data_IF_292865973332
#
_entry.id   IF_292865973332
#
_cell.length_a   1.000
_cell.length_b   1.000
_cell.length_c   1.000
_cell.angle_alpha   90.00
_cell.angle_beta   90.00
_cell.angle_gamma   90.00
#
_symmetry.space_group_name_H-M   'P 1'
#
loop_
_entity.id
_entity.type
_entity.pdbx_description
1 polymer ?
#
# COMPACT_ATOMS: atom_id res chain seq x y z
N UNK A 1 6.17 5.25 -13.08
CA UNK A 1 6.42 3.32 -12.61
C UNK A 1 7.66 3.40 -13.01
N UNK A 2 8.56 2.75 -12.34
CA UNK A 2 9.67 2.26 -12.55
C UNK A 2 9.81 1.21 -12.91
N UNK A 3 10.70 0.88 -14.27
CA UNK A 3 10.50 -0.19 -14.92
C UNK A 3 11.63 -1.30 -14.22
N UNK A 4 12.18 -2.41 -14.83
CA UNK A 4 13.63 -3.40 -13.66
C UNK A 4 14.73 -2.34 -14.39
N UNK A 5 14.33 -1.98 -15.00
CA UNK A 5 16.08 -0.81 -15.72
C UNK A 5 16.12 0.30 -14.76
N UNK A 6 15.24 0.79 -14.27
CA UNK A 6 15.12 1.90 -13.54
C UNK A 6 15.32 1.68 -12.20
N UNK A 7 14.87 -0.07 -11.61
CA UNK A 7 15.46 -0.61 -10.51
C UNK A 7 16.92 -0.99 -10.47
N UNK A 8 17.51 -1.50 -11.42
CA UNK A 8 18.90 -1.29 -11.25
C UNK A 8 20.13 -0.31 -11.73
N UNK A 9 19.28 0.49 -12.41
CA UNK A 9 20.17 1.99 -12.28
C UNK A 9 19.86 2.53 -10.71
N UNK A 10 18.93 2.61 -9.79
CA UNK A 10 18.90 2.53 -8.55
C UNK A 10 19.63 1.74 -7.96
N UNK A 11 19.60 0.79 -7.80
CA UNK A 11 20.52 0.08 -7.19
C UNK A 11 22.31 0.19 -7.51
N UNK A 12 22.20 0.68 -8.63
CA UNK A 12 23.57 0.65 -9.04
C UNK A 12 24.17 1.85 -8.48
N UNK A 13 23.51 3.12 -7.86
CA UNK A 13 23.56 4.21 -7.80
C UNK A 13 23.67 4.68 -6.05
N UNK A 14 23.57 3.39 -5.83
CA UNK A 14 23.25 3.02 -4.16
C UNK A 14 24.50 2.32 -3.78
N UNK A 15 25.92 2.11 -5.00
CA UNK A 15 27.06 1.63 -4.43
C UNK A 15 27.71 2.69 -3.48
N UNK A 16 27.89 3.45 -3.72
CA UNK A 16 28.93 4.53 -3.08
C UNK A 16 28.32 4.80 -1.40
N UNK A 17 27.05 4.61 -0.96
CA UNK A 17 26.47 3.80 -0.32
C UNK A 17 26.40 3.07 1.00
N UNK A 18 26.68 1.85 -0.05
CA UNK A 18 26.88 0.48 0.31
C UNK A 18 27.99 0.14 0.70
N UNK A 19 29.07 1.01 0.10
CA UNK A 19 30.20 0.92 0.62
C UNK A 19 30.46 2.18 1.68
N UNK A 20 29.81 2.48 1.98
CA UNK A 20 29.78 3.50 2.79
C UNK A 20 29.24 2.59 4.17
N UNK A 21 27.78 1.85 4.33
CA UNK A 21 27.59 0.92 5.03
C UNK A 21 29.18 -0.19 5.86
N UNK A 22 29.98 -0.58 5.18
CA UNK A 22 31.13 -1.25 5.26
C UNK A 22 30.59 -2.53 5.63
N UNK A 23 29.56 -3.12 4.64
CA UNK A 23 29.05 -4.15 4.62
C UNK A 23 29.14 -4.94 3.20
N UNK A 24 30.71 -5.63 3.40
CA UNK A 24 31.23 -6.22 2.30
C UNK A 24 30.50 -6.96 1.44
N UNK A 25 29.59 -7.78 2.12
CA UNK A 25 28.81 -9.00 1.57
C UNK A 25 27.62 -8.40 0.86
N UNK A 26 27.29 -7.20 1.13
CA UNK A 26 25.95 -6.30 0.68
C UNK A 26 26.77 -6.00 -0.67
N UNK A 27 27.83 -5.28 -0.50
CA UNK A 27 28.45 -4.70 -1.67
C UNK A 27 28.88 -5.95 -2.44
N UNK A 28 29.30 -6.96 -2.54
CA UNK A 28 30.30 -7.81 -3.38
C UNK A 28 28.83 -8.08 -4.00
N UNK A 29 27.75 -8.62 -3.36
CA UNK A 29 26.52 -9.39 -3.95
C UNK A 29 25.59 -8.37 -4.70
N UNK A 30 25.62 -7.09 -4.36
CA UNK A 30 25.63 -6.59 -4.87
C UNK A 30 25.76 -6.28 -6.37
N UNK A 31 27.34 -6.13 -6.93
CA UNK A 31 27.97 -6.21 -7.66
C UNK A 31 28.14 -7.14 -8.55
N UNK A 32 27.58 -8.55 -8.24
CA UNK A 32 27.24 -9.60 -8.53
C UNK A 32 25.82 -9.75 -8.81
N UNK A 33 25.17 -9.26 -8.65
CA UNK A 33 23.81 -9.16 -9.00
C UNK A 33 23.95 -8.13 -10.06
N UNK A 34 24.24 -7.20 -10.28
CA UNK A 34 24.55 -6.51 -11.54
C UNK A 34 25.25 -6.69 -12.67
N UNK A 35 26.22 -7.38 -12.43
CA UNK A 35 26.86 -7.84 -13.13
C UNK A 35 26.61 -9.55 -14.27
N UNK A 36 25.12 -9.80 -14.19
CA UNK A 36 24.64 -11.28 -14.28
C UNK A 36 24.05 -10.88 -15.77
N UNK A 37 24.42 -11.63 -16.54
CA UNK A 37 24.01 -11.52 -17.98
C UNK A 37 22.29 -12.19 -18.47
N UNK A 38 21.99 -12.99 -17.49
CA UNK A 38 20.86 -13.48 -18.03
C UNK A 38 19.89 -12.62 -16.90
N UNK A 39 18.69 -12.10 -17.52
CA UNK A 39 17.79 -11.72 -17.30
C UNK A 39 16.96 -12.17 -15.89
N UNK A 40 16.63 -13.29 -15.64
CA UNK A 40 15.83 -14.56 -14.80
C UNK A 40 16.78 -13.95 -13.49
N UNK A 41 17.83 -14.78 -13.93
CA UNK A 41 18.92 -14.85 -12.86
C UNK A 41 19.45 -13.24 -12.04
N UNK A 42 19.80 -12.23 -12.81
CA UNK A 42 19.48 -11.21 -12.50
C UNK A 42 18.67 -10.47 -11.67
N UNK A 43 17.40 -10.68 -11.79
CA UNK A 43 16.48 -10.42 -11.30
C UNK A 43 15.75 -11.06 -9.50
N UNK A 44 16.55 -12.55 -10.07
CA UNK A 44 16.81 -13.46 -8.50
C UNK A 44 17.75 -12.55 -7.71
N UNK A 45 18.99 -12.56 -8.09
CA UNK A 45 20.31 -11.71 -7.72
C UNK A 45 19.78 -10.08 -6.92
N UNK A 46 19.13 -9.66 -7.23
CA UNK A 46 18.45 -8.46 -6.97
C UNK A 46 17.97 -8.42 -5.46
N UNK A 47 16.83 -9.46 -5.60
CA UNK A 47 15.99 -9.94 -4.93
C UNK A 47 16.91 -10.13 -3.37
N UNK A 48 17.74 -11.13 -3.93
CA UNK A 48 18.70 -11.40 -2.68
C UNK A 48 19.38 -10.28 -2.41
N UNK A 49 19.77 -9.68 -3.03
CA UNK A 49 20.33 -8.01 -2.18
C UNK A 49 20.09 -7.15 -1.59
N UNK A 50 18.56 -7.13 -2.38
CA UNK A 50 17.72 -6.18 -1.27
C UNK A 50 17.04 -6.91 -0.17
N UNK A 51 16.60 -7.93 0.00
CA UNK A 51 16.32 -8.87 1.14
C UNK A 51 16.97 -8.69 2.30
N UNK A 52 18.91 -9.04 1.69
CA UNK A 52 19.91 -8.66 2.66
C UNK A 52 19.74 -7.35 3.44
N UNK A 53 19.34 -5.91 2.40
CA UNK A 53 20.00 -4.88 3.01
C UNK A 53 18.52 -4.82 3.28
N UNK A 54 17.53 -5.47 3.64
CA UNK A 54 16.15 -4.74 4.45
C UNK A 54 16.05 -5.64 6.05
N UNK A 55 17.15 -6.88 5.84
CA UNK A 55 17.16 -6.82 7.75
C UNK A 55 18.22 -6.54 7.96
N UNK A 56 19.26 -5.70 7.14
CA UNK A 56 20.52 -4.99 8.00
C UNK A 56 20.10 -3.69 8.52
N UNK A 57 18.80 -3.27 7.53
CA UNK A 57 18.26 -2.05 7.92
C UNK A 57 17.55 -2.07 9.31
N UNK A 58 16.92 -3.17 9.51
CA UNK A 58 15.98 -3.60 10.90
C UNK A 58 17.15 -3.49 11.87
N UNK A 59 18.53 -3.81 11.40
CA UNK A 59 19.72 -4.00 12.48
C UNK A 59 20.08 -3.18 12.99
N UNK A 60 20.34 -1.77 12.01
CA UNK A 60 21.53 -0.31 12.05
C UNK A 60 20.28 0.55 12.03
N UNK A 61 19.88 0.92 13.16
CA UNK A 61 19.17 2.35 13.34
C UNK A 61 19.36 3.41 13.12
N UNK A 62 20.77 3.97 12.37
CA UNK A 62 21.29 5.04 12.01
C UNK A 62 21.84 5.52 9.97
N UNK A 63 21.08 4.29 9.87
CA UNK A 63 20.51 4.78 8.32
C UNK A 63 19.71 6.38 7.94
N UNK A 64 20.03 6.81 7.35
CA UNK A 64 19.61 8.28 6.54
C UNK A 64 17.98 8.06 6.18
N UNK A 65 17.25 8.55 7.07
CA UNK A 65 16.16 8.48 6.29
C UNK A 65 15.87 8.60 4.78
N UNK A 66 16.60 8.86 3.76
CA UNK A 66 16.15 9.32 2.47
C UNK A 66 16.97 7.93 2.05
N UNK A 67 17.51 7.35 2.61
CA UNK A 67 18.35 6.04 2.06
C UNK A 67 17.35 4.86 2.41
N UNK A 68 17.33 4.95 3.60
CA UNK A 68 15.72 3.87 4.47
C UNK A 68 14.75 3.98 3.36
N UNK A 69 14.48 5.23 3.04
CA UNK A 69 13.21 5.41 1.62
C UNK A 69 12.98 4.77 0.35
N UNK A 70 14.43 5.05 0.16
CA UNK A 70 15.22 4.70 -1.13
C UNK A 70 15.24 3.18 -1.47
N UNK A 71 16.13 2.23 -0.43
CA UNK A 71 15.61 0.77 -0.24
C UNK A 71 13.85 0.34 0.02
N UNK A 72 13.24 0.70 0.38
CA UNK A 72 11.98 0.27 1.07
C UNK A 72 10.99 0.51 -0.42
N UNK A 73 11.13 2.00 -1.25
CA UNK A 73 10.81 1.59 -2.28
C UNK A 73 11.06 1.07 -3.28
N UNK A 74 12.30 0.28 -3.81
CA UNK A 74 12.96 -0.71 -4.37
C UNK A 74 12.58 -1.78 -3.90
N UNK A 75 12.36 -2.42 -2.46
CA UNK A 75 11.82 -3.51 -1.89
C UNK A 75 10.72 -3.89 -2.76
N UNK A 76 10.02 -2.99 -2.27
CA UNK A 76 8.20 -2.85 -2.51
C UNK A 76 8.34 -2.91 -4.25
N UNK A 77 9.12 -2.39 -5.20
CA UNK A 77 8.93 -2.61 -6.52
C UNK A 77 9.46 -3.67 -7.25
N UNK A 78 10.31 -4.54 -6.51
CA UNK A 78 10.59 -6.07 -6.44
C UNK A 78 9.53 -6.75 -6.36
N UNK A 79 9.06 -6.66 -5.33
CA UNK A 79 8.13 -7.84 -4.46
C UNK A 79 6.99 -7.57 -6.01
N UNK A 80 7.06 -6.92 -6.94
CA UNK A 80 5.40 -6.71 -7.55
C UNK A 80 5.95 -7.31 -8.89
N UNK A 81 7.59 -8.05 -9.18
CA UNK A 81 8.19 -8.63 -10.37
C UNK A 81 7.96 -9.94 -9.56
N UNK A 82 7.95 -10.77 -8.70
CA UNK A 82 7.10 -11.91 -8.75
C UNK A 82 5.39 -11.98 -8.79
N UNK A 83 5.39 -10.96 -8.40
CA UNK A 83 3.75 -10.63 -8.27
C UNK A 83 3.13 -10.43 -10.59
N UNK A 84 4.22 -10.14 -11.00
CA UNK A 84 3.48 -9.89 -12.77
C UNK A 84 3.47 -11.52 -12.74
N UNK A 85 3.99 -12.63 -12.37
CA UNK A 85 2.86 -13.76 -12.80
C UNK A 85 1.94 -14.31 -12.65
N UNK A 86 1.14 -13.40 -11.08
CA UNK A 86 -0.36 -13.83 -10.62
C UNK A 86 -0.73 -11.81 -10.62
N UNK A 87 -2.20 -12.77 -11.36
CA UNK A 87 -3.27 -10.98 -11.05
C UNK A 87 -3.42 -10.44 -9.78
N UNK A 88 -2.85 -8.82 -9.80
CA UNK A 88 -2.44 -8.40 -8.45
C UNK A 88 -3.86 -8.10 -8.29
N UNK A 89 -4.05 -7.75 -6.46
CA UNK A 89 -4.85 -7.83 -5.89
C UNK A 89 -6.04 -6.60 -6.35
N UNK A 90 -5.32 -5.76 -6.95
CA UNK A 90 -6.00 -4.20 -7.39
C UNK A 90 -6.71 -4.50 -9.21
N UNK A 91 -5.91 -5.57 -9.61
CA UNK A 91 -6.39 -6.06 -10.78
C UNK A 91 -7.37 -6.65 -11.24
N UNK A 92 -7.55 -7.78 -9.98
CA UNK A 92 -8.82 -8.83 -10.09
C UNK A 92 -9.82 -7.63 -9.70
N UNK A 93 -9.58 -6.31 -8.31
CA UNK A 93 -10.65 -5.61 -8.07
C UNK A 93 -11.02 -5.05 -9.53
N UNK A 94 -10.88 -4.33 -10.16
CA UNK A 94 -10.66 -3.51 -10.98
C UNK A 94 -11.34 -4.34 -12.29
N UNK A 95 -11.00 -5.68 -12.56
CA UNK A 95 -12.28 -6.53 -13.70
C UNK A 95 -12.78 -6.96 -13.07
N UNK A 96 -13.57 -7.15 -11.90
CA UNK A 96 -14.50 -7.52 -11.00
C UNK A 96 -15.54 -6.06 -11.46
N UNK A 97 -14.79 -4.72 -11.09
CA UNK A 97 -15.52 -3.54 -11.20
C UNK A 97 -16.00 -3.07 -12.45
N UNK A 98 -14.89 -3.47 -13.60
CA UNK A 98 -15.17 -3.68 -15.43
C UNK A 98 -17.12 -4.50 -15.11
N UNK A 99 -16.59 -5.53 -15.29
CA UNK A 99 -17.70 -6.71 -15.52
C UNK A 99 -19.25 -6.18 -14.87
N UNK A 100 -19.20 -5.41 -13.44
CA UNK A 100 -20.31 -4.34 -12.88
C UNK A 100 -20.59 -3.41 -13.66
N UNK A 101 -19.50 -2.34 -14.66
CA UNK A 101 -19.72 -1.12 -15.32
C UNK A 101 -19.34 -0.12 -14.23
N UNK A 102 -18.52 -0.38 -13.26
CA UNK A 102 -18.47 0.86 -11.92
C UNK A 102 -17.34 1.53 -12.67
N UNK A 103 -17.38 3.05 -12.73
CA UNK A 103 -16.21 4.34 -12.95
C UNK A 103 -15.48 3.68 -12.09
N UNK A 104 -14.02 3.65 -12.26
CA UNK A 104 -12.94 3.59 -11.23
C UNK A 104 -11.86 4.02 -11.98
N UNK A 105 -10.88 4.96 -11.51
CA UNK A 105 -9.67 5.27 -11.97
C UNK A 105 -8.41 4.38 -11.22
N UNK A 106 -7.58 3.87 -11.80
CA UNK A 106 -6.35 3.54 -11.38
C UNK A 106 -5.42 4.74 -11.35
N UNK A 107 -5.25 5.24 -10.35
CA UNK A 107 -4.10 5.89 -9.79
C UNK A 107 -2.94 5.44 -9.87
N UNK A 108 -1.54 6.37 -9.48
CA UNK A 108 0.00 5.84 -9.09
C UNK A 108 -0.16 5.32 -7.38
N UNK A 109 0.57 4.46 -7.20
CA UNK A 109 0.74 4.27 -6.10
C UNK A 109 1.69 5.37 -4.98
N UNK A 110 1.09 5.56 -3.44
CA UNK A 110 1.37 6.37 -2.93
C UNK A 110 2.61 7.37 -3.28
N UNK A 111 2.37 8.62 -3.36
CA UNK A 111 3.27 9.56 -4.05
C UNK A 111 2.19 10.73 -4.06
N UNK A 112 2.79 11.78 -2.91
CA UNK A 112 2.49 13.10 -3.16
C UNK A 112 0.87 13.70 -3.18
N UNK A 113 0.24 12.65 -3.42
CA UNK A 113 -1.25 12.63 -3.51
C UNK A 113 -1.83 12.90 -2.39
N UNK A 114 -2.55 14.42 -1.90
CA UNK A 114 -3.56 15.04 -1.41
C UNK A 114 -4.10 14.61 -0.22
N UNK A 115 -4.88 13.35 -0.54
CA UNK A 115 -5.92 12.66 0.42
C UNK A 115 -4.91 11.82 1.61
N UNK A 116 -3.51 11.05 0.92
CA UNK A 116 -3.17 9.92 1.67
C UNK A 116 -1.70 11.13 2.59
N UNK A 117 -1.46 12.12 2.01
CA UNK A 117 -0.45 13.05 3.13
C UNK A 117 -1.47 13.83 4.13
N UNK A 118 -2.89 14.23 3.66
CA UNK A 118 -3.97 14.42 4.59
C UNK A 118 -4.21 13.63 6.04
N UNK A 119 -4.58 12.25 5.54
CA UNK A 119 -4.63 10.91 6.62
C UNK A 119 -4.03 10.83 7.34
N UNK A 120 -2.56 10.82 6.50
CA UNK A 120 -1.10 10.71 7.97
C UNK A 120 -1.09 11.66 8.93
N UNK A 121 -1.67 13.17 8.16
CA UNK A 121 -1.67 14.32 8.98
C UNK A 121 -2.92 13.82 10.42
N UNK A 122 -3.95 13.56 10.06
CA UNK A 122 -4.92 13.45 10.56
C UNK A 122 -5.65 12.36 11.44
N UNK A 123 -5.27 11.30 11.32
CA UNK A 123 -5.47 9.61 11.76
C UNK A 123 -4.25 8.94 12.56
N UNK A 124 -4.33 9.19 13.66
CA UNK A 124 -3.25 8.11 14.72
C UNK A 124 -2.67 6.98 13.96
N UNK A 125 -1.83 7.03 13.50
CA UNK A 125 -1.14 5.59 12.68
C UNK A 125 -1.11 4.41 13.59
N UNK A 126 -1.10 3.02 13.44
CA UNK A 126 -0.04 2.48 13.97
C UNK A 126 0.99 1.07 13.47
N UNK A 127 1.16 0.39 14.26
CA UNK A 127 2.46 -0.40 13.06
C UNK A 127 1.72 -2.23 12.99
N UNK A 128 0.65 -2.25 13.52
CA UNK A 128 0.16 -3.66 12.79
C UNK A 128 -1.39 -3.40 12.55
N UNK A 129 -1.41 -1.98 12.17
CA UNK A 129 -3.05 -1.73 10.82
C UNK A 129 -2.71 -0.29 10.58
N UNK A 130 -3.55 0.41 9.63
CA UNK A 130 -3.63 1.71 9.49
C UNK A 130 -3.70 2.65 10.53
N UNK A 131 -4.72 2.66 11.38
CA UNK A 131 -5.79 3.90 12.31
C UNK A 131 -5.67 2.98 13.50
N UNK A 132 -4.92 3.74 14.37
CA UNK A 132 -4.57 3.27 15.94
C UNK A 132 -5.96 4.05 16.14
N UNK A 133 -7.10 3.00 16.00
CA UNK A 133 -8.34 3.44 16.76
C UNK A 133 -8.54 3.77 18.16
N UNK A 134 -7.84 3.59 18.85
CA UNK A 134 -8.06 3.47 20.23
C UNK A 134 -7.65 5.07 20.48
N UNK A 135 -6.99 5.19 19.37
CA UNK A 135 -6.85 7.15 19.80
C UNK A 135 -8.14 8.05 18.84
N UNK A 136 -9.00 6.89 17.96
CA UNK A 136 -9.73 7.88 17.09
C UNK A 136 -11.02 8.12 18.49
N UNK A 137 -11.28 8.74 18.38
CA UNK A 137 -13.01 9.31 19.26
C UNK A 137 -13.94 8.94 18.69
N UNK A 138 -15.42 8.59 19.37
CA UNK A 138 -16.17 8.16 18.70
C UNK A 138 -15.99 6.89 16.96
N UNK A 139 -14.83 6.23 17.55
CA UNK A 139 -15.02 5.30 16.87
C UNK A 139 -15.45 4.08 16.78
N UNK A 140 -16.02 3.84 15.06
CA UNK A 140 -16.61 1.97 15.17
C UNK A 140 -15.74 1.34 14.93
N UNK A 141 -15.83 0.06 15.62
CA UNK A 141 -14.80 -1.12 15.45
C UNK A 141 -15.92 -2.65 15.17
N UNK A 142 -15.73 -3.41 14.76
CA UNK A 142 -16.42 -4.80 14.62
C UNK A 142 -15.43 -5.56 13.62
N UNK A 143 -15.69 -6.53 14.19
CA UNK A 143 -15.22 -8.47 13.47
C UNK A 143 -16.31 -8.71 12.93
N UNK A 144 -15.82 -8.62 11.37
CA UNK A 144 -17.06 -9.16 10.43
C UNK A 144 -16.54 -9.84 9.17
N UNK A 145 -16.48 -10.88 9.16
CA UNK A 145 -16.55 -11.23 7.60
C UNK A 145 -16.93 -12.03 6.44
N UNK A 146 -18.31 -11.80 6.79
CA UNK A 146 -19.30 -11.49 5.59
C UNK A 146 -19.38 -10.32 4.52
N UNK A 147 -18.82 -10.26 3.07
CA UNK A 147 -18.75 -8.75 2.73
C UNK A 147 -19.92 -8.28 2.29
N UNK A 148 -20.80 -8.74 2.75
CA UNK A 148 -22.01 -8.32 2.07
C UNK A 148 -22.46 -7.56 3.17
N UNK A 149 -22.56 -8.65 4.81
CA UNK A 149 -22.67 -7.52 5.95
C UNK A 149 -21.53 -6.07 6.14
N UNK A 150 -20.10 -6.43 5.26
CA UNK A 150 -19.15 -5.18 6.16
C UNK A 150 -19.87 -4.19 5.14
N UNK A 151 -19.94 -4.55 3.38
CA UNK A 151 -21.22 -3.58 2.63
C UNK A 151 -21.81 -2.75 3.15
N UNK A 152 -22.94 -3.98 4.06
CA UNK A 152 -24.17 -3.29 4.86
C UNK A 152 -23.67 -1.88 6.23
N UNK A 153 -22.94 -2.16 6.65
CA UNK A 153 -22.44 -1.57 8.08
C UNK A 153 -21.66 -0.20 7.58
N UNK A 154 -20.80 -0.28 6.48
CA UNK A 154 -19.79 0.52 5.78
C UNK A 154 -21.16 1.40 4.88
N UNK A 155 -22.55 0.93 4.55
CA UNK A 155 -23.50 1.85 4.11
C UNK A 155 -24.13 2.59 5.49
N UNK A 156 -24.62 2.30 6.51
CA UNK A 156 -24.49 2.21 7.41
C UNK A 156 -24.12 3.45 8.24
N UNK A 157 -22.91 2.81 7.89
CA UNK A 157 -21.92 4.13 8.91
C UNK A 157 -21.91 5.63 8.21
N UNK A 158 -21.72 5.73 6.90
CA UNK A 158 -21.92 6.74 5.47
C UNK A 158 -23.58 7.61 6.04
N UNK A 159 -24.50 6.93 6.56
CA UNK A 159 -25.83 7.12 6.16
C UNK A 159 -26.10 8.06 7.82
N UNK A 160 -25.45 6.98 8.68
CA UNK A 160 -25.37 7.85 9.99
C UNK A 160 -24.67 9.30 10.38
N UNK A 161 -23.55 9.20 9.61
CA UNK A 161 -22.76 10.04 9.69
C UNK A 161 -22.72 11.30 8.71
N UNK A 162 -24.02 11.41 8.11
CA UNK A 162 -24.05 12.21 6.82
C UNK A 162 -23.22 12.59 5.73
N UNK A 163 -22.52 11.46 5.55
CA UNK A 163 -21.11 11.56 4.61
C UNK A 163 -21.96 11.81 3.28
N UNK A 164 -21.34 12.66 2.34
CA UNK A 164 -21.79 13.26 1.53
C UNK A 164 -20.80 12.57 0.13
N UNK A 165 -21.85 12.39 -0.77
CA UNK A 165 -21.24 12.19 -1.86
C UNK A 165 -20.02 12.70 -2.58
N UNK A 166 -19.00 11.88 -2.66
CA UNK A 166 -17.40 12.74 -2.98
C UNK A 166 -16.68 11.43 -3.29
N UNK A 167 -15.28 12.04 -3.78
CA UNK A 167 -13.82 11.17 -3.95
C UNK A 167 -13.77 10.24 -3.32
N UNK A 168 -13.30 8.77 -3.28
CA UNK A 168 -12.78 8.40 -2.49
C UNK A 168 -11.85 7.49 -2.75
N UNK A 169 -10.66 7.31 -1.82
CA UNK A 169 -9.64 6.83 -2.73
C UNK A 169 -9.19 5.58 -2.06
N UNK A 170 -8.79 4.59 -2.75
CA UNK A 170 -8.76 3.25 -1.83
C UNK A 170 -7.21 2.52 -1.90
N UNK A 171 -6.90 2.55 -1.17
CA UNK A 171 -5.40 1.59 -1.17
C UNK A 171 -5.38 0.37 -0.28
N UNK A 172 -3.94 -0.16 -0.50
CA UNK A 172 -3.83 -1.37 0.24
C UNK A 172 -2.75 -1.28 1.04
N UNK A 173 -2.09 -1.97 2.18
CA UNK A 173 -0.88 -2.26 2.46
C UNK A 173 0.26 -2.51 1.76
N UNK A 174 0.23 -2.60 0.80
CA UNK A 174 0.97 -3.36 -0.32
C UNK A 174 1.25 -2.45 -1.37
N UNK A 175 2.32 -1.94 -1.73
CA UNK A 175 2.37 -1.05 -2.71
C UNK A 175 2.08 -1.74 -4.44
N UNK A 176 0.46 -1.24 -4.08
CA UNK A 176 0.01 -1.32 -5.37
C UNK A 176 -0.67 -0.07 -6.25
N UNK A 177 -1.24 0.20 -7.30
CA UNK A 177 -1.75 1.32 -8.00
C UNK A 177 -3.07 1.07 -6.78
N UNK A 178 -3.35 2.88 -6.38
CA UNK A 178 -4.54 2.79 -5.89
C UNK A 178 -5.60 3.07 -6.54
N UNK A 179 -6.70 3.19 -5.98
CA UNK A 179 -8.15 3.44 -6.46
C UNK A 179 -8.70 4.84 -6.25
N UNK A 180 -9.16 5.08 -7.50
CA UNK A 180 -10.20 6.48 -7.05
C UNK A 180 -12.07 6.48 -8.13
N UNK A 181 -12.11 6.64 -7.18
CA UNK A 181 -14.04 6.42 -7.62
C UNK A 181 -15.20 7.19 -6.66
N UNK A 182 -16.10 7.85 -7.00
CA UNK A 182 -17.31 8.24 -5.97
C UNK A 182 -17.92 7.22 -5.13
N UNK A 183 -18.10 8.04 -4.08
CA UNK A 183 -18.91 7.30 -2.90
C UNK A 183 -19.80 6.34 -3.42
N UNK A 184 -20.46 7.06 -4.07
CA UNK A 184 -21.78 6.42 -4.40
C UNK A 184 -21.70 5.02 -5.40
N UNK A 185 -20.04 5.16 -6.27
CA UNK A 185 -20.05 3.96 -6.68
C UNK A 185 -19.56 3.22 -5.98
N UNK A 186 -18.73 3.31 -4.97
CA UNK A 186 -18.06 2.61 -3.82
C UNK A 186 -19.15 2.00 -3.11
N UNK A 187 -20.51 2.57 -2.87
CA UNK A 187 -21.04 1.86 -1.97
C UNK A 187 -22.40 0.95 -2.46
N UNK A 188 -22.17 0.73 -3.92
CA UNK A 188 -22.65 0.21 -5.24
C UNK A 188 -21.99 -1.16 -5.04
N UNK A 189 -20.69 -1.08 -5.11
CA UNK A 189 -19.59 -2.53 -5.15
C UNK A 189 -18.54 -2.72 -4.47
N UNK A 190 -19.30 -2.04 -2.85
CA UNK A 190 -18.07 -2.26 -1.63
C UNK A 190 -18.10 -4.12 -1.34
N UNK A 191 -18.91 -4.90 -1.72
CA UNK A 191 -18.60 -6.26 -1.61
C UNK A 191 -17.63 -6.84 -2.27
N UNK A 192 -17.70 -6.07 -3.47
CA UNK A 192 -16.44 -6.38 -4.20
C UNK A 192 -15.23 -6.45 -3.39
N UNK A 193 -14.82 -5.25 -2.96
CA UNK A 193 -13.70 -5.32 -2.49
C UNK A 193 -13.39 -5.86 -1.13
N UNK A 194 -14.08 -5.82 -0.28
CA UNK A 194 -14.65 -6.68 0.98
C UNK A 194 -14.28 -8.01 0.49
N UNK A 195 -14.59 -8.96 -0.40
CA UNK A 195 -14.44 -10.01 -0.42
C UNK A 195 -12.79 -10.32 -0.97
N UNK A 196 -12.03 -8.95 -1.01
CA UNK A 196 -10.35 -9.16 -1.52
C UNK A 196 -9.79 -8.90 0.09
N UNK A 197 -10.78 -8.52 0.58
CA UNK A 197 -10.19 -7.60 1.68
C UNK A 197 -9.21 -8.20 2.76
N UNK A 198 -7.57 -8.24 2.73
CA UNK A 198 -7.03 -8.04 4.39
C UNK A 198 -6.46 -6.72 3.76
N UNK A 199 -6.00 -5.66 5.05
CA UNK A 199 -5.70 -4.50 4.80
C UNK A 199 -5.79 -3.36 3.22
N UNK A 200 -7.32 -2.94 3.08
CA UNK A 200 -8.32 -1.95 2.31
C UNK A 200 -8.00 -0.86 3.37
N UNK A 201 -8.01 0.55 3.11
CA UNK A 201 -8.40 1.75 3.37
C UNK A 201 -9.18 2.23 2.25
N UNK A 202 -10.18 2.91 2.77
CA UNK A 202 -10.69 3.83 2.15
C UNK A 202 -10.88 5.09 2.41
N UNK A 203 -10.73 6.53 2.11
CA UNK A 203 -10.22 7.54 2.48
C UNK A 203 -11.46 9.13 1.81
N UNK A 204 -11.49 9.29 2.14
CA UNK A 204 -12.54 10.69 1.72
C UNK A 204 -11.30 11.80 0.93
N UNK A 205 -11.53 12.48 -0.11
CA UNK A 205 -10.33 13.41 -0.33
C UNK A 205 -9.68 14.42 0.43
N UNK A 206 -10.94 14.93 1.86
CA UNK A 206 -9.71 15.93 2.44
C UNK A 206 -9.79 14.66 3.89
N UNK A 207 -9.64 13.72 3.56
CA UNK A 207 -8.90 12.77 4.92
C UNK A 207 -10.08 13.11 5.84
N UNK A 208 -11.29 13.68 5.79
CA UNK A 208 -12.46 13.85 7.09
C UNK A 208 -12.71 12.33 7.52
N UNK A 209 -12.85 11.70 6.84
CA UNK A 209 -13.38 9.83 7.49
C UNK A 209 -12.80 8.71 6.80
N UNK A 210 -12.54 8.07 7.02
CA UNK A 210 -11.66 6.70 6.79
C UNK A 210 -12.65 5.28 7.08
N UNK A 211 -12.72 4.43 6.45
CA UNK A 211 -13.17 2.97 6.42
C UNK A 211 -11.79 1.68 5.97
N UNK A 212 -11.35 1.25 7.29
CA UNK A 212 -10.60 0.43 6.86
C UNK A 212 -11.40 -0.83 7.17
N UNK A 213 -10.75 -1.84 6.54
CA UNK A 213 -10.75 -3.57 6.55
C UNK A 213 -9.76 -3.83 6.62
N UNK A 214 -9.13 -4.72 8.36
CA UNK A 214 -8.22 -5.04 8.17
C UNK A 214 -8.42 -6.92 8.61
N UNK A 215 -6.70 -7.11 8.81
CA UNK A 215 -6.60 -9.18 9.15
C UNK A 215 -8.04 -9.58 9.55
N UNK A 216 -8.18 -10.29 9.25
CA UNK A 216 -9.36 -11.47 9.93
C UNK A 216 -10.83 -11.08 9.40
N UNK A 217 -11.41 -9.67 8.54
CA UNK A 217 -12.53 -9.62 8.66
C UNK A 217 -12.93 -8.07 9.63
N UNK A 218 -11.66 -7.73 10.63
CA UNK A 218 -12.09 -6.31 11.38
C UNK A 218 -12.06 -5.42 10.36
N UNK A 219 -13.26 -4.91 10.57
CA UNK A 219 -13.04 -3.49 10.45
C UNK A 219 -13.66 -1.87 11.62
N UNK A 220 -12.73 -1.23 10.76
CA UNK A 220 -12.75 0.36 11.54
C UNK A 220 -13.55 1.27 10.41
N UNK A 221 -13.77 2.24 11.35
CA UNK A 221 -14.43 3.19 10.57
C UNK A 221 -14.44 4.87 11.60
N UNK A 222 -13.98 5.66 11.61
CA UNK A 222 -14.22 7.08 12.43
C UNK A 222 -13.61 8.17 11.55
N UNK A 223 -14.47 9.28 11.95
CA UNK A 223 -14.27 10.59 11.40
C UNK A 223 -12.56 10.99 11.82
N UNK A 224 -12.26 12.19 10.83
CA UNK A 224 -11.07 12.65 11.67
C UNK A 224 -11.28 13.87 12.48
N UNK A 225 -10.09 13.28 13.64
CA UNK A 225 -10.35 14.22 14.81
C UNK A 225 -10.32 15.80 14.73
N UNK A 226 -11.10 16.51 15.37
CA UNK A 226 -11.28 18.15 15.36
C UNK A 226 -10.02 18.23 15.88
#
# INVERSE_FOLDING_TARGET
>A
MKNLGDIYRELASMEPFLQALGDDEILSSTRLALAEPDGNQKLAAVKAVLEMLRERLDQHGDVGSNERMRLLVMLNSIKRDDLHKSSTTIDNIVQELDERHVRVEVIAPWGEDRPFTRFKERFPLASWRFVDWSRVPDCFEKSVRDPDEIKSIFQSLCRDNSIDDGEVFITTSFVEPNLRMSLTDLLACADVLARYGTDLLFISDDADWVFEIYHEGDIGFGLAPL
#
